data_IF_193805722558
#
_entry.id   IF_193805722558
#
_cell.length_a   1.000
_cell.length_b   1.000
_cell.length_c   1.000
_cell.angle_alpha   90.00
_cell.angle_beta   90.00
_cell.angle_gamma   90.00
#
_symmetry.space_group_name_H-M   'P 1'
#
loop_
_entity.id
_entity.type
_entity.pdbx_description
1 polymer ?
#
# COMPACT_ATOMS: atom_id res chain seq x y z
N UNK A 1 -22.82 -15.68 -12.37
CA UNK A 1 -22.14 -16.03 -11.30
C UNK A 1 -21.91 -14.89 -9.88
N UNK A 2 -22.39 -15.34 -8.87
CA UNK A 2 -22.21 -14.46 -7.71
C UNK A 2 -20.73 -14.56 -7.61
N UNK A 3 -19.70 -13.34 -7.68
CA UNK A 3 -18.79 -13.09 -6.85
C UNK A 3 -18.49 -12.83 -5.31
N UNK A 4 -17.76 -13.77 -4.56
CA UNK A 4 -17.43 -13.51 -3.30
C UNK A 4 -16.94 -12.19 -3.12
N UNK A 5 -16.86 -11.41 -1.71
CA UNK A 5 -16.55 -10.05 -1.33
C UNK A 5 -15.83 -9.74 -0.32
N UNK A 6 -14.76 -11.00 -0.31
CA UNK A 6 -13.66 -10.69 0.64
C UNK A 6 -12.38 -9.90 0.54
N UNK A 7 -12.25 -9.51 1.48
CA UNK A 7 -10.69 -8.43 1.30
C UNK A 7 -9.78 -8.39 0.49
N UNK A 8 -9.61 -10.07 0.46
CA UNK A 8 -8.02 -10.14 -0.46
C UNK A 8 -8.65 -10.79 -1.66
N UNK A 9 -9.95 -11.46 -2.30
CA UNK A 9 -10.55 -11.24 -3.19
C UNK A 9 -9.63 -10.62 -4.91
N UNK A 10 -9.00 -11.64 -5.56
CA UNK A 10 -8.54 -11.43 -7.01
C UNK A 10 -6.87 -10.57 -6.55
N UNK A 11 -6.48 -10.97 -5.85
CA UNK A 11 -5.20 -10.76 -5.46
C UNK A 11 -4.31 -11.96 -5.63
N UNK A 12 -4.24 -12.23 -6.34
CA UNK A 12 -3.54 -13.92 -6.66
C UNK A 12 -1.67 -13.42 -7.22
N UNK A 13 -2.07 -12.30 -8.13
CA UNK A 13 -0.68 -11.86 -8.74
C UNK A 13 -0.10 -10.55 -7.90
N UNK A 14 -1.28 -9.78 -7.19
CA UNK A 14 -1.10 -8.54 -6.67
C UNK A 14 -0.23 -7.93 -5.65
N UNK A 15 -0.19 -8.94 -4.82
CA UNK A 15 0.17 -9.49 -3.70
C UNK A 15 1.23 -10.33 -3.34
N UNK A 16 1.71 -11.22 -4.93
CA UNK A 16 2.41 -12.35 -5.04
C UNK A 16 4.08 -11.58 -5.38
N UNK A 17 5.54 -12.25 -4.69
CA UNK A 17 6.41 -11.67 -4.54
C UNK A 17 7.03 -11.68 -5.93
N UNK A 18 8.01 -11.07 -6.55
CA UNK A 18 8.30 -11.68 -7.54
C UNK A 18 9.18 -12.74 -7.11
N UNK A 19 9.81 -13.45 -8.48
CA UNK A 19 10.71 -14.36 -8.87
C UNK A 19 11.71 -14.28 -8.00
N UNK A 20 12.57 -15.16 -6.67
CA UNK A 20 13.61 -15.00 -6.12
C UNK A 20 13.61 -13.89 -5.04
N UNK A 21 12.69 -13.48 -5.23
CA UNK A 21 12.20 -12.25 -4.01
C UNK A 21 11.93 -12.69 -2.56
N UNK A 22 11.79 -13.97 -2.74
CA UNK A 22 10.89 -14.60 -1.17
C UNK A 22 11.90 -14.64 -0.15
N UNK A 23 11.35 -14.58 0.77
CA UNK A 23 11.65 -14.55 2.33
C UNK A 23 11.81 -13.74 3.15
N UNK A 24 13.23 -12.79 4.17
CA UNK A 24 13.26 -12.25 4.79
C UNK A 24 13.45 -10.34 4.02
N UNK A 25 12.62 -9.44 4.34
CA UNK A 25 12.47 -8.36 3.64
C UNK A 25 13.72 -7.54 4.16
N UNK A 26 14.34 -6.51 3.02
CA UNK A 26 15.45 -5.86 3.57
C UNK A 26 15.11 -5.18 4.32
N UNK A 27 16.22 -4.69 5.78
CA UNK A 27 16.06 -3.36 6.70
C UNK A 27 16.18 -2.36 6.19
N UNK A 28 16.81 -2.15 5.16
CA UNK A 28 16.36 -0.60 4.36
C UNK A 28 14.96 -0.40 4.56
N UNK A 29 14.00 -1.45 3.85
CA UNK A 29 12.24 -0.63 4.14
C UNK A 29 12.28 -0.21 5.37
N UNK A 30 12.21 -1.21 6.53
CA UNK A 30 11.94 -0.81 8.10
C UNK A 30 12.30 0.80 8.50
N UNK A 31 13.68 0.82 7.73
CA UNK A 31 14.28 1.73 8.13
C UNK A 31 14.39 3.65 7.59
N UNK A 32 13.29 3.23 6.54
CA UNK A 32 13.00 4.79 5.57
C UNK A 32 12.24 5.48 6.82
N UNK A 33 12.82 6.88 7.01
CA UNK A 33 12.10 7.68 7.94
C UNK A 33 11.06 8.69 6.72
N UNK A 34 9.84 8.81 7.13
CA UNK A 34 8.93 8.86 6.78
C UNK A 34 8.60 10.37 7.71
N UNK A 35 8.22 11.17 6.71
CA UNK A 35 7.82 12.77 7.97
C UNK A 35 6.31 13.30 7.17
N UNK A 36 5.67 14.10 8.23
CA UNK A 36 4.31 14.31 7.28
C UNK A 36 5.02 15.33 6.28
N UNK A 37 3.69 15.11 5.46
CA UNK A 37 3.69 16.21 4.12
C UNK A 37 4.70 15.42 3.33
N UNK A 38 5.51 14.17 3.25
CA UNK A 38 6.27 13.27 2.08
C UNK A 38 5.17 12.80 0.99
N UNK A 39 5.34 12.39 -0.12
CA UNK A 39 4.39 11.73 -1.25
C UNK A 39 4.87 10.52 -1.27
N UNK A 40 4.25 9.51 -0.67
CA UNK A 40 4.44 7.98 -1.03
C UNK A 40 4.07 7.22 -1.85
N UNK A 41 4.14 6.26 -2.52
CA UNK A 41 3.20 5.07 -3.37
C UNK A 41 3.17 3.94 -2.10
N UNK A 42 1.75 3.83 -2.14
CA UNK A 42 1.49 2.46 -1.29
C UNK A 42 1.36 1.13 -2.44
N UNK A 43 2.26 0.43 -1.45
CA UNK A 43 2.71 -1.25 -2.20
C UNK A 43 2.40 -2.24 -1.09
N UNK A 44 1.19 -3.14 -1.61
CA UNK A 44 1.53 -4.22 -0.21
C UNK A 44 2.18 -5.46 -0.79
N UNK A 45 2.87 -5.87 0.31
CA UNK A 45 3.91 -7.05 -0.05
C UNK A 45 3.41 -8.13 0.63
N UNK A 46 3.15 -9.42 0.04
CA UNK A 46 2.58 -10.60 0.57
C UNK A 46 3.27 -11.15 1.76
N UNK A 47 3.96 -10.68 2.45
CA UNK A 47 5.31 -11.27 3.40
C UNK A 47 4.79 -10.81 4.47
N UNK A 48 4.67 -9.60 4.85
CA UNK A 48 3.91 -9.24 5.81
C UNK A 48 2.42 -8.73 6.06
N UNK A 49 1.76 -9.68 6.77
CA UNK A 49 0.16 -10.01 6.95
C UNK A 49 -0.50 -8.29 7.52
N UNK A 50 0.00 -8.28 8.68
CA UNK A 50 -0.19 -6.42 9.17
C UNK A 50 0.10 -5.91 8.84
N UNK A 51 -1.02 -4.91 9.08
CA UNK A 51 -1.12 -3.64 8.38
C UNK A 51 -1.06 -3.18 7.02
N UNK A 52 -1.54 -4.79 6.39
CA UNK A 52 -1.53 -4.67 5.04
C UNK A 52 -2.49 -3.24 4.34
N UNK A 53 -2.72 -2.68 3.22
CA UNK A 53 -3.54 -1.59 2.45
C UNK A 53 -4.34 -2.99 1.88
N UNK A 54 -5.82 -2.42 1.73
CA UNK A 54 -6.92 -3.20 0.90
C UNK A 54 -6.25 -2.90 -0.43
N UNK A 55 -6.70 -3.88 -0.83
CA UNK A 55 -6.50 -3.76 -2.87
C UNK A 55 -6.60 -2.77 -3.75
N UNK A 56 -7.69 -1.85 -3.45
CA UNK A 56 -8.47 -1.04 -4.16
C UNK A 56 -7.17 0.50 -3.96
N UNK A 57 -6.51 0.26 -3.09
CA UNK A 57 -5.14 1.22 -2.76
C UNK A 57 -3.65 0.90 -2.88
N UNK A 58 -3.87 -0.30 -4.06
CA UNK A 58 -2.17 -0.53 -3.83
C UNK A 58 -2.03 -0.15 -5.23
N UNK A 59 -0.42 0.74 -5.68
CA UNK A 59 -0.55 0.97 -6.58
C UNK A 59 -0.70 2.35 -6.89
N UNK A 60 -1.57 3.45 -5.33
CA UNK A 60 -1.85 4.72 -5.61
C UNK A 60 -0.67 5.05 -4.71
N UNK A 61 -0.55 6.12 -5.56
CA UNK A 61 0.16 7.98 -4.34
C UNK A 61 -0.46 8.60 -3.54
N UNK A 62 -0.02 8.79 -2.81
CA UNK A 62 -0.65 9.76 -1.43
C UNK A 62 0.11 10.59 -0.79
N UNK A 63 -0.03 11.33 0.47
CA UNK A 63 0.21 12.19 1.24
C UNK A 63 0.66 11.50 2.56
N UNK A 64 1.56 11.82 3.50
CA UNK A 64 1.39 11.00 4.77
C UNK A 64 0.95 12.06 5.56
N UNK A 65 -0.01 11.74 6.12
CA UNK A 65 -0.72 12.79 6.79
C UNK A 65 -0.21 12.46 8.85
N UNK A 66 0.07 10.95 9.18
CA UNK A 66 0.20 10.68 10.30
C UNK A 66 1.53 9.68 10.35
N UNK A 67 2.02 9.93 11.23
CA UNK A 67 3.31 8.95 11.99
C UNK A 67 2.89 8.49 13.16
N UNK A 68 2.82 6.76 13.19
CA UNK A 68 2.85 6.10 14.50
C UNK A 68 3.88 5.10 14.56
N UNK A 69 4.05 4.59 15.56
CA UNK A 69 5.53 3.83 15.82
C UNK A 69 5.75 3.01 15.26
N UNK A 70 4.81 2.46 14.06
CA UNK A 70 5.41 1.07 12.95
C UNK A 70 4.16 1.70 12.33
N UNK A 71 3.20 2.22 11.56
CA UNK A 71 2.97 2.88 10.51
C UNK A 71 2.64 4.22 10.13
N UNK A 72 2.32 4.17 8.99
CA UNK A 72 2.23 5.56 8.20
C UNK A 72 1.01 5.31 7.74
N UNK A 73 0.27 6.86 8.49
CA UNK A 73 -1.30 7.34 7.90
C UNK A 73 -1.21 7.73 6.28
N UNK A 74 -2.23 7.66 5.78
CA UNK A 74 -1.60 8.22 3.88
C UNK A 74 -3.19 8.41 3.82
N UNK A 75 -3.21 10.01 3.04
CA UNK A 75 -4.41 10.43 2.62
C UNK A 75 -3.84 9.77 1.04
N UNK A 76 -5.23 9.58 0.56
CA UNK A 76 -5.15 9.14 -1.32
C UNK A 76 -6.73 9.29 -1.59
N UNK A 77 -6.62 9.59 -2.85
CA UNK A 77 -7.83 10.03 -3.55
C UNK A 77 -8.03 8.41 -4.36
N UNK A 78 -9.59 8.28 -3.55
CA UNK A 78 -10.13 6.75 -4.53
C UNK A 78 -11.32 7.51 -5.03
N UNK A 79 -11.62 7.17 -6.54
CA UNK A 79 -12.98 7.06 -7.24
C UNK A 79 -14.28 6.27 -6.52
N UNK A 80 -15.19 6.66 -6.27
CA UNK A 80 -16.29 6.06 -6.10
C UNK A 80 -16.78 4.64 -6.66
N UNK A 81 -15.80 4.31 -7.92
CA UNK A 81 -16.36 3.01 -8.53
C UNK A 81 -15.51 1.85 -7.87
N UNK A 82 -15.06 1.61 -6.83
CA UNK A 82 -15.25 0.68 -5.58
C UNK A 82 -15.44 1.08 -4.62
N UNK A 83 -16.68 0.90 -4.63
CA UNK A 83 -17.59 0.91 -3.36
C UNK A 83 -18.92 0.00 -3.55
N UNK A 84 -18.76 -0.93 -4.15
CA UNK A 84 -19.92 -2.43 -4.30
C UNK A 84 -19.23 -3.13 -3.00
N UNK A 85 -18.10 -2.73 -1.89
CA UNK A 85 -18.32 -3.83 -0.89
C UNK A 85 -18.85 -2.96 0.32
N UNK A 86 -20.06 -3.59 0.88
CA UNK A 86 -20.90 -2.72 2.18
C UNK A 86 -20.15 -3.10 2.91
N UNK A 87 -18.74 -3.63 3.29
CA UNK A 87 -18.10 -3.81 4.35
C UNK A 87 -17.23 -2.21 4.36
N UNK A 88 -17.00 -0.83 3.79
CA UNK A 88 -16.47 0.07 2.85
C UNK A 88 -17.08 1.00 3.65
N UNK A 89 -18.11 1.35 4.60
CA UNK A 89 -18.60 2.37 5.51
C UNK A 89 -17.66 3.15 5.71
N UNK A 90 -17.53 3.83 5.14
CA UNK A 90 -16.84 5.72 4.92
C UNK A 90 -14.89 5.61 5.54
N UNK A 91 -14.54 4.52 5.21
CA UNK A 91 -13.04 4.88 5.06
C UNK A 91 -12.34 5.62 4.63
N UNK A 92 -12.09 6.78 4.66
CA UNK A 92 -11.64 7.65 4.49
C UNK A 92 -10.14 8.04 5.04
N UNK A 93 -9.45 6.71 5.54
CA UNK A 93 -8.51 6.47 6.03
C UNK A 93 -8.07 5.56 6.01
N UNK A 94 -6.56 5.18 5.06
CA UNK A 94 -6.24 3.66 5.40
C UNK A 94 -4.99 4.63 5.93
N UNK A 95 -4.71 3.63 7.45
CA UNK A 95 -3.40 3.06 7.78
C UNK A 95 -2.25 2.12 7.00
N UNK A 96 -1.49 2.57 6.56
CA UNK A 96 -0.26 1.69 5.88
C UNK A 96 0.61 1.51 6.58
N UNK A 97 0.86 0.42 7.09
CA UNK A 97 2.40 -0.19 7.72
C UNK A 97 3.10 -0.42 6.51
N UNK A 98 4.37 -0.27 6.01
CA UNK A 98 5.60 -1.11 5.40
C UNK A 98 5.07 0.39 3.96
N UNK A 99 5.45 1.22 3.80
CA UNK A 99 6.05 1.79 2.34
C UNK A 99 7.35 1.50 2.22
N UNK A 100 7.65 0.50 0.76
CA UNK A 100 8.39 0.67 0.22
C UNK A 100 8.64 1.98 -0.79
N UNK A 101 9.36 2.63 -0.80
CA UNK A 101 9.67 4.35 -1.63
C UNK A 101 10.61 3.26 -2.80
N UNK A 102 9.88 3.33 -3.80
CA UNK A 102 10.47 2.95 -5.15
C UNK A 102 10.97 4.29 -5.23
N UNK A 103 12.38 4.36 -5.68
CA UNK A 103 12.91 5.47 -6.00
C UNK A 103 12.67 5.61 -7.60
N UNK A 104 11.89 6.04 -7.87
CA UNK A 104 11.96 6.41 -9.26
C UNK A 104 12.94 6.86 -10.64
N UNK A 105 13.89 5.92 -10.79
CA UNK A 105 14.80 6.36 -11.74
C UNK A 105 14.09 7.68 -12.63
N UNK A 106 14.54 8.84 -12.34
CA UNK A 106 14.58 10.18 -13.12
C UNK A 106 16.18 9.82 -14.02
N UNK A 107 15.57 9.27 -15.49
CA UNK A 107 16.65 9.10 -16.25
C UNK A 107 16.16 10.26 -17.05
N UNK A 108 16.55 11.74 -17.02
CA UNK A 108 16.89 12.87 -17.56
C UNK A 108 18.19 13.46 -17.58
N UNK A 109 19.63 13.42 -18.00
CA UNK A 109 20.28 13.96 -19.01
C UNK A 109 20.10 15.03 -19.50
N UNK A 110 21.39 15.51 -19.47
CA UNK A 110 21.96 17.05 -19.64
C UNK A 110 20.72 18.34 -21.02
#
# INVERSE_FOLDING_TARGET
MTNTKGKRRGTRYMFSRPFRKHGVVPLATYMRIYKKGDIVDIKGMGTVQKGMPHKCYHGKTGRVYNVTQHAVGIIVNKQYSCLEDPMDRGAWRTIVHGVEKEMGNGSDTT
#
